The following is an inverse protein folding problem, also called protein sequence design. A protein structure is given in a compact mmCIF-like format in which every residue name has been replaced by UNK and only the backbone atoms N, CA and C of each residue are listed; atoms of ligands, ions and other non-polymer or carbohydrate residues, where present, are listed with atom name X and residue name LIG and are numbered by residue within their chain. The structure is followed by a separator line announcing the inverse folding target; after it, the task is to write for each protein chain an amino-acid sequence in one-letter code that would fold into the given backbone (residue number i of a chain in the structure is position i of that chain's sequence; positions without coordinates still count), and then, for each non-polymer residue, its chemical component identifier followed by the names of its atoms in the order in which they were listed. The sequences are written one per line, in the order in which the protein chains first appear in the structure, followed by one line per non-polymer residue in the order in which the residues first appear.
data_IF_768696968134
#
_entry.id   IF_768696968134
#
_cell.length_a   1.000
_cell.length_b   1.000
_cell.length_c   1.000
_cell.angle_alpha   90.00
_cell.angle_beta   90.00
_cell.angle_gamma   90.00
#
_symmetry.space_group_name_H-M   'P 1'
#
loop_
_entity.id
_entity.type
_entity.pdbx_description
1 polymer ?
#
# COMPACT_ATOMS: atom_id res chain seq x y z
N UNK A 1 -12.34 -0.15 2.89
CA UNK A 1 -10.69 0.65 3.64
C UNK A 1 -10.70 2.01 3.17
N UNK A 2 -9.55 2.09 2.16
CA UNK A 2 -9.43 3.25 1.20
C UNK A 2 -9.96 4.27 1.10
N UNK A 3 -11.62 3.93 1.18
CA UNK A 3 -12.69 5.22 1.62
C UNK A 3 -12.71 6.30 2.81
N UNK A 4 -11.82 5.66 3.70
CA UNK A 4 -11.43 6.70 4.81
C UNK A 4 -10.33 7.82 4.24
N UNK A 5 -9.50 7.04 3.40
CA UNK A 5 -8.79 8.69 2.62
C UNK A 5 -9.13 9.78 2.00
N UNK A 6 -10.62 9.62 1.71
CA UNK A 6 -11.64 10.61 0.58
C UNK A 6 -11.07 10.66 -0.72
N UNK A 7 -11.53 12.24 -0.91
CA UNK A 7 -11.23 12.46 -2.34
C UNK A 7 -9.87 12.83 -2.51
N UNK A 8 -9.08 12.90 -1.87
CA UNK A 8 -7.23 12.99 -1.65
C UNK A 8 -6.19 11.57 -2.31
N UNK A 9 -7.60 10.45 -2.07
CA UNK A 9 -7.08 8.86 -2.84
C UNK A 9 -7.49 8.99 -4.13
N UNK A 10 -6.81 8.52 -5.45
CA UNK A 10 -7.01 9.00 -6.45
C UNK A 10 -6.57 7.55 -7.28
N UNK A 11 -7.40 6.69 -8.19
CA UNK A 11 -6.75 5.39 -8.79
C UNK A 11 -6.06 6.36 -10.15
N UNK A 12 -5.04 6.20 -10.43
CA UNK A 12 -4.67 6.46 -11.72
C UNK A 12 -3.08 5.33 -12.43
N UNK A 13 -3.42 5.46 -13.53
CA UNK A 13 -2.37 4.86 -14.68
C UNK A 13 -0.66 4.53 -14.35
N UNK A 14 -0.08 3.62 -13.76
CA UNK A 14 0.94 3.49 -13.90
C UNK A 14 1.88 2.42 -14.23
N UNK A 15 2.63 2.06 -13.72
CA UNK A 15 3.47 0.53 -13.96
C UNK A 15 2.45 -0.49 -15.13
N UNK A 16 2.43 -0.54 -16.67
CA UNK A 16 2.03 -2.03 -17.14
C UNK A 16 0.45 -1.82 -17.45
N UNK A 17 -0.14 -0.11 -17.45
CA UNK A 17 -1.23 0.46 -17.70
C UNK A 17 -2.17 -0.10 -16.31
N UNK A 18 -1.96 -0.59 -15.40
CA UNK A 18 -2.58 -1.02 -14.01
C UNK A 18 -3.07 0.58 -12.77
N UNK A 19 -4.00 0.34 -13.27
CA UNK A 19 -4.35 2.02 -11.63
C UNK A 19 -3.86 1.15 -10.34
N UNK A 20 -3.07 2.11 -9.64
CA UNK A 20 -2.11 2.10 -8.93
C UNK A 20 -2.89 3.62 -7.54
N UNK A 21 -2.90 3.05 -6.45
CA UNK A 21 -3.74 4.53 -5.52
C UNK A 21 -2.76 5.39 -5.04
N UNK A 22 -2.99 6.61 -5.42
CA UNK A 22 -1.91 7.61 -4.77
C UNK A 22 -2.47 8.42 -4.45
N UNK A 23 -2.52 8.86 -2.70
CA UNK A 23 -2.75 9.69 -1.88
C UNK A 23 -2.33 10.93 -2.07
N UNK A 24 -2.68 11.88 -2.42
CA UNK A 24 -2.53 13.46 -2.70
C UNK A 24 -2.60 14.75 -0.97
N UNK A 25 -2.51 13.94 -0.03
CA UNK A 25 -2.45 14.22 1.51
C UNK A 25 -0.96 13.82 1.98
N UNK A 26 -0.96 13.88 3.53
CA UNK A 26 -0.08 13.21 4.68
C UNK A 26 -1.26 12.03 4.71
N UNK A 27 -0.67 10.07 5.21
CA UNK A 27 -1.56 9.63 5.72
C UNK A 27 -0.92 9.66 7.01
N UNK A 28 -2.63 9.41 7.63
CA UNK A 28 -3.00 9.95 8.81
C UNK A 28 -2.47 8.75 9.64
N UNK A 29 -1.62 8.25 11.15
CA UNK A 29 -1.17 7.04 11.45
C UNK A 29 -2.34 6.43 11.59
N UNK A 30 -3.47 7.02 12.11
CA UNK A 30 -4.26 5.92 12.63
C UNK A 30 -5.42 5.71 11.71
N UNK A 31 -4.67 5.81 10.28
CA UNK A 31 -6.11 5.50 9.37
C UNK A 31 -5.09 4.21 8.64
N UNK A 32 -3.86 3.59 9.69
CA UNK A 32 -3.20 2.22 9.29
C UNK A 32 -3.80 1.47 10.35
N UNK A 33 -4.39 0.21 9.74
CA UNK A 33 -5.21 -0.98 10.08
C UNK A 33 -4.47 -1.76 10.90
N UNK A 34 -3.07 -2.03 9.99
CA UNK A 34 -2.49 -2.73 10.66
C UNK A 34 -1.07 -3.11 10.62
N UNK A 35 0.02 -3.35 10.78
CA UNK A 35 1.53 -2.96 10.90
C UNK A 35 2.41 -4.27 11.24
N UNK A 36 3.27 -4.86 10.10
CA UNK A 36 3.90 -6.06 10.34
C UNK A 36 5.21 -5.76 9.66
N UNK A 37 6.52 -6.37 11.02
CA UNK A 37 8.03 -6.30 9.98
C UNK A 37 8.22 -7.34 8.78
N UNK A 38 8.99 -6.14 8.35
CA UNK A 38 9.24 -7.03 7.13
C UNK A 38 10.60 -7.86 6.77
N UNK A 39 10.92 -9.35 7.24
CA UNK A 39 12.17 -9.33 7.35
C UNK A 39 13.14 -9.44 6.18
N UNK A 40 14.42 -9.20 5.88
CA UNK A 40 14.95 -9.05 4.83
C UNK A 40 15.26 -10.61 4.53
N UNK A 41 15.36 -10.68 2.96
CA UNK A 41 16.09 -12.24 2.38
C UNK A 41 17.38 -11.87 2.19
N UNK A 42 17.89 -13.21 2.13
CA UNK A 42 19.63 -13.10 1.50
C UNK A 42 20.03 -12.38 0.91
N UNK A 43 19.42 -11.81 -0.40
CA UNK A 43 19.59 -10.76 -1.03
C UNK A 43 19.10 -9.59 -1.10
N UNK A 44 19.09 -9.20 0.56
CA UNK A 44 18.47 -7.51 0.97
C UNK A 44 17.36 -7.00 0.47
N UNK A 45 16.44 -7.70 -0.27
CA UNK A 45 14.98 -7.59 -0.31
C UNK A 45 14.11 -7.91 1.26
N UNK A 46 13.11 -7.38 0.91
CA UNK A 46 11.82 -7.77 1.82
C UNK A 46 11.35 -8.81 1.53
N UNK A 47 10.89 -9.91 2.56
CA UNK A 47 10.16 -11.27 2.27
C UNK A 47 8.59 -10.59 2.64
N UNK A 48 8.18 -10.20 1.58
CA UNK A 48 6.98 -10.60 1.82
C UNK A 48 5.61 -11.38 2.16
N UNK A 49 4.83 -11.34 3.07
CA UNK A 49 4.10 -12.69 3.18
C UNK A 49 3.23 -13.27 2.02
N UNK A 50 3.20 -14.36 1.69
CA UNK A 50 1.95 -14.49 0.75
C UNK A 50 0.77 -13.42 0.90
N UNK A 51 0.63 -13.01 -0.16
CA UNK A 51 -0.76 -11.70 -0.24
C UNK A 51 -1.51 -12.89 0.01
N UNK A 52 -3.01 -12.44 1.09
CA UNK A 52 -3.86 -13.38 1.27
C UNK A 52 -4.92 -13.03 0.01
N UNK A 53 -4.98 -13.98 -0.51
CA UNK A 53 -6.48 -14.14 -1.32
C UNK A 53 -7.27 -13.23 -0.85
N UNK A 54 -7.95 -11.79 -1.64
CA UNK A 54 -9.07 -11.13 -1.13
C UNK A 54 -10.31 -12.04 -1.40
#
# INVERSE_FOLDING_TARGET
DGEKLGSALKYEVSRGGSLFPHLYAPLAVDAAIWVRPLALGADGSHQFPKLEDE
#
